data_IF_560201256714
#
_entry.id   IF_560201256714
#
_cell.length_a   1.000
_cell.length_b   1.000
_cell.length_c   1.000
_cell.angle_alpha   90.00
_cell.angle_beta   90.00
_cell.angle_gamma   90.00
#
_symmetry.space_group_name_H-M   'P 1'
#
loop_
_entity.id
_entity.type
_entity.pdbx_description
1 polymer ?
#
# COMPACT_ATOMS: atom_id res chain seq x y z
N UNK A 1 -4.65 41.46 -4.70
CA UNK A 1 -4.61 40.82 -3.36
C UNK A 1 -3.91 39.62 -3.14
N UNK A 2 -2.75 39.58 -2.46
CA UNK A 2 -2.18 38.02 -2.08
C UNK A 2 -3.17 37.11 -1.61
N UNK A 3 -3.56 35.74 -2.14
CA UNK A 3 -4.19 34.88 -1.75
C UNK A 3 -3.32 34.13 -0.98
N UNK A 4 -4.07 33.73 0.34
CA UNK A 4 -3.58 32.67 1.38
C UNK A 4 -2.88 31.58 0.88
N UNK A 5 -1.27 30.98 1.54
CA UNK A 5 -0.49 30.55 0.87
C UNK A 5 -0.58 29.39 0.96
N UNK A 6 -2.26 28.57 1.73
CA UNK A 6 -2.90 27.37 1.58
C UNK A 6 -3.54 27.12 0.02
N UNK A 7 -3.67 28.07 -0.54
CA UNK A 7 -4.88 28.14 -1.58
C UNK A 7 -3.86 28.12 -2.98
N UNK A 8 -2.79 28.70 -2.64
CA UNK A 8 -1.55 28.93 -4.13
C UNK A 8 -1.21 27.03 -3.64
N UNK A 9 -1.26 26.54 -2.95
CA UNK A 9 -0.73 25.10 -2.90
C UNK A 9 -2.15 24.44 -3.60
N UNK A 10 -3.04 24.41 -3.30
CA UNK A 10 -4.39 23.80 -4.02
C UNK A 10 -4.23 24.32 -5.45
N UNK A 11 -4.12 26.02 -5.51
CA UNK A 11 -4.24 25.53 -7.53
C UNK A 11 -2.60 25.08 -8.13
N UNK A 12 -1.77 24.85 -7.54
CA UNK A 12 -0.22 24.19 -7.94
C UNK A 12 -0.92 22.67 -8.25
N UNK A 13 -1.31 22.00 -7.19
CA UNK A 13 -2.30 20.58 -7.12
C UNK A 13 -2.64 20.53 -8.70
N UNK A 14 -3.76 21.44 -8.48
CA UNK A 14 -5.16 20.98 -9.81
C UNK A 14 -4.36 21.49 -11.21
N UNK A 15 -3.44 22.12 -11.31
CA UNK A 15 -2.48 22.55 -12.60
C UNK A 15 -1.62 21.30 -12.75
N UNK A 16 -0.51 21.28 -11.97
CA UNK A 16 0.28 20.06 -12.02
C UNK A 16 -0.16 18.59 -12.72
N UNK A 17 -1.24 18.68 -11.54
CA UNK A 17 -1.98 16.90 -12.15
C UNK A 17 -2.94 16.90 -13.21
N UNK A 18 -3.32 18.19 -13.59
CA UNK A 18 -3.96 18.21 -15.27
C UNK A 18 -2.89 18.30 -16.41
N UNK A 19 -1.93 18.95 -16.04
CA UNK A 19 -0.50 18.66 -17.12
C UNK A 19 -0.22 17.54 -17.08
N UNK A 20 -0.15 16.53 -15.79
CA UNK A 20 0.46 15.10 -15.88
C UNK A 20 -0.64 14.07 -16.49
N UNK A 21 -1.62 14.44 -16.67
CA UNK A 21 -2.60 13.41 -17.05
C UNK A 21 -2.61 13.53 -18.12
N UNK A 22 -3.05 14.96 -18.91
CA UNK A 22 -2.76 15.38 -20.34
C UNK A 22 -1.83 14.83 -21.37
N UNK A 23 -0.30 14.76 -20.68
CA UNK A 23 0.45 14.32 -21.07
C UNK A 23 0.95 13.10 -20.43
N UNK A 24 0.13 12.14 -19.95
CA UNK A 24 0.08 11.20 -20.16
C UNK A 24 -0.77 10.83 -21.28
N UNK A 25 -2.12 11.27 -21.70
CA UNK A 25 -2.72 10.92 -22.51
C UNK A 25 -2.08 11.23 -23.87
N UNK A 26 -1.26 11.79 -24.53
CA UNK A 26 -0.51 12.16 -25.45
C UNK A 26 0.47 10.86 -25.55
N UNK A 27 1.13 10.44 -24.57
CA UNK A 27 2.37 9.41 -24.86
C UNK A 27 1.73 8.27 -25.38
N UNK A 28 0.68 7.50 -24.55
CA UNK A 28 -0.01 6.91 -25.23
C UNK A 28 -0.64 6.57 -26.39
N UNK A 29 -0.84 7.80 -27.32
CA UNK A 29 -1.28 7.99 -28.91
C UNK A 29 -0.34 7.85 -29.74
N UNK A 30 1.21 7.21 -29.10
CA UNK A 30 2.12 6.95 -29.78
C UNK A 30 2.89 4.91 -29.66
N UNK A 31 1.66 4.32 -30.49
CA UNK A 31 2.74 3.10 -30.40
C UNK A 31 3.48 3.27 -32.14
N UNK A 32 4.74 3.55 -31.61
CA UNK A 32 5.84 3.30 -32.27
C UNK A 32 6.42 1.82 -32.64
N UNK A 33 6.25 1.12 -33.81
CA UNK A 33 6.30 -0.31 -34.41
C UNK A 33 7.88 0.48 -34.96
N UNK A 34 9.28 0.26 -34.60
CA UNK A 34 10.09 0.26 -34.96
C UNK A 34 11.32 0.93 -34.19
N UNK A 35 12.38 -0.16 -33.63
CA UNK A 35 13.83 -0.07 -32.87
C UNK A 35 14.12 1.06 -32.35
N UNK A 36 13.63 2.03 -31.64
CA UNK A 36 13.76 2.69 -30.54
C UNK A 36 12.86 2.96 -29.58
N UNK A 37 13.12 2.16 -28.83
CA UNK A 37 12.63 2.38 -27.45
C UNK A 37 13.10 3.39 -25.96
N UNK A 38 12.58 4.84 -26.37
CA UNK A 38 13.69 5.92 -25.81
C UNK A 38 12.15 5.89 -25.30
N UNK A 39 11.89 5.72 -23.59
CA UNK A 39 11.29 5.62 -22.84
C UNK A 39 10.66 4.32 -22.36
N UNK A 40 10.84 3.82 -21.65
CA UNK A 40 9.76 2.74 -21.17
C UNK A 40 9.13 3.38 -19.74
N UNK A 41 7.55 4.21 -19.99
CA UNK A 41 7.02 4.83 -18.98
C UNK A 41 6.65 3.76 -17.78
N UNK A 42 7.19 3.59 -16.73
CA UNK A 42 7.15 2.88 -16.09
C UNK A 42 5.62 3.94 -15.35
N UNK A 43 4.63 3.40 -15.40
CA UNK A 43 2.92 3.62 -14.67
C UNK A 43 3.98 4.07 -13.55
N UNK A 44 3.22 4.83 -12.65
CA UNK A 44 3.58 5.40 -11.30
C UNK A 44 2.79 4.46 -10.40
N UNK A 45 1.67 3.67 -10.69
CA UNK A 45 0.93 2.74 -10.54
C UNK A 45 1.58 1.13 -10.34
N UNK A 46 2.31 1.24 -11.25
CA UNK A 46 3.15 0.27 -11.09
C UNK A 46 4.20 0.10 -9.92
N UNK A 47 5.01 0.92 -10.25
CA UNK A 47 6.32 1.16 -8.84
C UNK A 47 5.51 1.05 -8.08
N UNK A 48 4.62 1.76 -7.52
CA UNK A 48 3.98 1.71 -6.01
C UNK A 48 3.29 0.46 -5.21
N UNK A 49 2.95 -0.18 -6.64
CA UNK A 49 2.47 -1.71 -6.23
C UNK A 49 4.12 -2.31 -5.95
N UNK A 50 4.54 -2.35 -6.53
CA UNK A 50 6.57 -2.86 -6.73
C UNK A 50 6.69 -2.41 -5.08
N UNK A 51 6.92 -1.45 -4.90
CA UNK A 51 7.06 -1.16 -3.62
C UNK A 51 6.77 -1.52 -2.62
N UNK A 52 5.23 -1.62 -2.70
CA UNK A 52 4.62 -2.38 -1.26
C UNK A 52 4.69 -4.14 -1.62
N UNK A 53 4.89 -4.82 -2.80
CA UNK A 53 5.53 -5.96 -2.71
C UNK A 53 6.86 -5.96 -2.20
N UNK A 54 7.60 -5.45 -2.21
CA UNK A 54 8.82 -5.24 -1.81
C UNK A 54 8.93 -5.10 -0.45
N UNK A 55 8.08 -4.50 0.36
CA UNK A 55 7.88 -4.33 2.07
C UNK A 55 7.03 -5.64 2.18
N UNK A 56 6.14 -6.49 1.31
CA UNK A 56 6.09 -7.83 1.77
C UNK A 56 7.27 -9.21 1.75
N UNK A 57 7.66 -8.93 0.92
CA UNK A 57 8.65 -9.84 0.74
C UNK A 57 9.95 -9.82 1.68
N UNK A 58 10.26 -8.23 2.21
CA UNK A 58 11.12 -7.82 3.36
C UNK A 58 10.86 -8.32 4.50
N UNK A 59 9.24 -8.50 4.97
CA UNK A 59 8.37 -8.91 5.77
C UNK A 59 8.87 -10.54 6.03
N UNK A 60 8.79 -11.05 5.22
CA UNK A 60 8.50 -12.78 5.10
C UNK A 60 9.88 -13.52 4.94
N UNK A 61 10.82 -12.32 4.15
CA UNK A 61 13.02 -12.70 4.49
C UNK A 61 13.39 -12.67 6.04
N UNK A 62 12.89 -11.72 5.98
CA UNK A 62 13.23 -11.49 7.66
C UNK A 62 12.65 -12.30 8.99
N UNK A 63 11.48 -12.99 8.40
CA UNK A 63 10.86 -13.98 9.39
C UNK A 63 11.21 -15.22 8.67
N UNK A 64 11.45 -15.38 7.48
CA UNK A 64 12.82 -16.94 6.67
C UNK A 64 13.78 -17.10 7.50
N UNK A 65 14.54 -15.74 7.41
CA UNK A 65 15.69 -15.49 8.15
C UNK A 65 16.00 -15.89 9.58
N UNK A 66 14.83 -15.14 10.03
CA UNK A 66 14.68 -15.92 11.84
C UNK A 66 14.57 -17.13 11.90
N UNK A 67 13.81 -17.77 11.16
CA UNK A 67 13.43 -18.75 11.37
C UNK A 67 14.70 -20.20 10.76
N UNK A 68 15.60 -19.54 9.90
CA UNK A 68 16.70 -20.27 9.66
C UNK A 68 17.62 -20.32 10.60
N UNK A 69 17.93 -19.09 11.75
CA UNK A 69 19.05 -18.55 12.42
C UNK A 69 18.39 -18.94 13.59
N UNK A 70 16.90 -19.20 14.20
CA UNK A 70 16.93 -20.09 15.09
C UNK A 70 17.04 -21.69 15.41
N UNK A 71 17.69 -21.96 14.23
CA UNK A 71 17.40 -23.61 13.83
C UNK A 71 16.55 -24.95 14.21
N UNK A 72 15.25 -23.79 15.19
CA UNK A 72 13.93 -24.61 15.58
C UNK A 72 12.75 -24.44 14.50
N UNK A 73 11.41 -25.04 14.82
CA UNK A 73 10.74 -24.94 14.14
C UNK A 73 9.68 -23.72 14.48
N UNK A 74 10.42 -22.25 14.17
CA UNK A 74 10.13 -21.26 14.51
C UNK A 74 9.21 -20.73 13.99
N UNK A 75 8.48 -21.42 12.80
CA UNK A 75 6.88 -21.25 11.65
C UNK A 75 5.76 -21.58 13.11
N UNK A 76 5.41 -22.44 13.65
CA UNK A 76 5.09 -22.79 14.56
C UNK A 76 4.89 -22.02 16.21
N UNK A 77 5.64 -21.52 16.37
CA UNK A 77 6.51 -21.21 17.87
C UNK A 77 5.62 -20.50 18.07
N UNK A 78 5.24 -19.18 17.37
CA UNK A 78 4.08 -18.45 18.21
C UNK A 78 2.54 -18.84 18.32
N UNK A 79 2.53 -19.74 17.42
CA UNK A 79 1.12 -20.46 17.60
C UNK A 79 1.01 -21.71 18.54
N UNK A 80 2.38 -22.20 19.20
CA UNK A 80 2.52 -22.86 20.44
C UNK A 80 1.93 -21.98 21.59
N UNK A 81 2.80 -21.17 21.52
CA UNK A 81 2.98 -20.00 22.50
C UNK A 81 1.51 -19.46 22.49
N UNK A 82 1.15 -19.44 21.85
CA UNK A 82 -0.49 -18.40 22.23
C UNK A 82 -1.71 -20.02 22.41
N UNK A 83 -1.43 -21.08 22.13
CA UNK A 83 -2.44 -21.76 22.26
C UNK A 83 -2.01 -22.09 23.98
N UNK A 84 -0.76 -22.50 24.15
CA UNK A 84 -0.88 -22.57 25.91
C UNK A 84 -1.16 -21.41 26.77
N UNK A 85 -0.90 -20.20 26.47
CA UNK A 85 -1.38 -19.14 26.64
C UNK A 85 -2.88 -19.05 27.01
N UNK A 86 -3.71 -19.31 26.02
CA UNK A 86 -5.29 -19.48 26.16
C UNK A 86 -5.83 -20.79 26.63
N UNK A 87 -4.32 -21.99 26.84
CA UNK A 87 -5.18 -22.92 27.28
C UNK A 87 -4.78 -22.88 29.48
N UNK A 88 -4.34 -21.54 29.65
CA UNK A 88 -3.68 -22.02 31.27
C UNK A 88 -3.08 -22.31 31.42
N UNK A 89 -2.10 -23.00 30.50
CA UNK A 89 -0.60 -24.38 30.78
C UNK A 89 0.04 -23.20 30.63
N UNK A 90 1.18 -23.61 31.39
CA UNK A 90 2.41 -23.19 32.15
C UNK A 90 3.54 -22.52 30.61
N UNK A 91 3.42 -21.45 30.11
CA UNK A 91 3.88 -21.03 28.86
C UNK A 91 5.11 -20.56 28.93
N UNK A 92 6.11 -20.94 30.40
CA UNK A 92 7.22 -19.81 30.93
C UNK A 92 8.16 -21.12 30.67
N UNK A 93 8.09 -22.48 30.21
CA UNK A 93 9.24 -23.54 29.54
C UNK A 93 8.82 -23.80 28.46
N UNK A 94 9.63 -22.93 27.90
CA UNK A 94 9.82 -23.59 26.13
C UNK A 94 11.36 -24.23 25.84
N UNK A 95 11.69 -25.56 25.67
CA UNK A 95 12.68 -26.53 25.84
C UNK A 95 13.50 -25.71 24.73
N UNK A 96 12.80 -24.99 23.64
CA UNK A 96 13.82 -24.65 22.73
C UNK A 96 15.03 -23.43 23.38
N UNK A 97 15.16 -23.13 24.64
CA UNK A 97 15.78 -22.06 25.11
C UNK A 97 16.18 -22.07 26.46
N UNK A 98 17.15 -23.47 26.73
CA UNK A 98 17.55 -24.48 27.76
C UNK A 98 18.10 -23.14 29.17
N UNK A 99 18.12 -22.51 29.96
CA UNK A 99 17.93 -21.87 31.29
C UNK A 99 19.44 -22.32 31.91
N UNK A 100 19.67 -23.54 31.62
CA UNK A 100 20.52 -24.60 32.42
C UNK A 100 21.20 -25.53 31.57
N UNK A 101 22.57 -25.73 31.05
CA UNK A 101 23.27 -26.32 29.79
C UNK A 101 24.07 -27.32 31.21
N UNK A 102 24.82 -27.95 30.51
CA UNK A 102 25.86 -28.81 31.09
C UNK A 102 26.98 -28.47 30.45
N UNK A 103 28.28 -28.29 30.91
CA UNK A 103 29.10 -27.48 29.97
C UNK A 103 30.39 -28.43 30.54
N UNK A 104 31.15 -28.89 29.46
CA UNK A 104 32.02 -30.16 29.66
C UNK A 104 33.67 -29.30 29.79
N UNK A 105 34.31 -29.02 30.72
CA UNK A 105 35.61 -27.89 31.21
C UNK A 105 37.09 -29.55 31.08
N UNK A 106 37.80 -28.85 30.29
CA UNK A 106 38.98 -30.12 30.24
C UNK A 106 40.09 -29.35 31.19
N UNK A 107 40.16 -29.93 32.22
CA UNK A 107 41.61 -29.68 33.24
C UNK A 107 42.92 -30.32 32.85
N UNK A 108 43.83 -29.40 32.58
CA UNK A 108 45.36 -29.99 32.96
C UNK A 108 45.82 -30.24 34.52
N UNK A 109 46.39 -30.97 34.60
CA UNK A 109 47.20 -31.26 36.08
C UNK A 109 48.85 -31.31 35.53
N UNK A 110 49.69 -30.78 35.79
CA UNK A 110 51.24 -30.87 35.49
C UNK A 110 51.05 -32.69 36.26
N UNK A 111 51.51 -33.37 35.26
CA UNK A 111 52.08 -34.85 35.76
C UNK A 111 50.84 -35.90 35.71
N UNK A 112 49.65 -35.75 35.42
CA UNK A 112 48.89 -37.14 35.06
C UNK A 112 47.69 -36.33 33.62
N UNK A 113 47.15 -37.29 33.67
CA UNK A 113 46.34 -37.72 32.05
C UNK A 113 44.75 -36.24 32.45
N UNK A 114 44.47 -36.31 30.87
CA UNK A 114 43.55 -35.01 30.83
C UNK A 114 41.81 -35.76 31.33
N UNK A 115 41.63 -34.76 32.03
CA UNK A 115 40.06 -35.68 32.89
C UNK A 115 39.20 -34.47 31.90
N UNK A 116 37.82 -34.61 31.70
CA UNK A 116 36.88 -34.20 31.95
C UNK A 116 35.41 -34.27 32.90
N UNK A 117 35.06 -33.03 33.10
CA UNK A 117 34.38 -32.57 33.95
C UNK A 117 33.28 -32.16 33.77
N UNK A 118 31.66 -32.51 33.79
CA UNK A 118 30.84 -31.64 33.34
C UNK A 118 30.06 -31.44 34.11
N UNK A 119 30.18 -29.64 34.10
CA UNK A 119 29.14 -29.11 35.61
C UNK A 119 27.76 -28.81 35.24
N UNK A 120 26.79 -28.12 35.66
CA UNK A 120 25.94 -27.10 35.50
C UNK A 120 26.08 -25.45 35.04
N UNK A 121 25.68 -25.22 34.01
CA UNK A 121 25.76 -23.74 33.58
C UNK A 121 24.40 -22.85 33.52
N UNK A 122 24.52 -22.06 34.37
CA UNK A 122 23.45 -21.22 33.92
C UNK A 122 23.45 -20.31 32.33
N UNK A 123 22.23 -20.07 31.72
CA UNK A 123 22.44 -19.05 30.71
C UNK A 123 21.51 -18.14 31.49
N UNK A 124 21.45 -17.10 31.78
CA UNK A 124 20.43 -16.04 32.19
C UNK A 124 20.02 -15.20 30.96
N UNK A 125 20.79 -15.06 29.83
CA UNK A 125 20.45 -14.61 28.00
C UNK A 125 19.79 -15.34 27.90
N UNK A 126 18.93 -16.85 27.97
CA UNK A 126 18.46 -17.08 26.95
C UNK A 126 16.83 -17.00 27.71
N UNK A 127 16.93 -16.12 28.73
CA UNK A 127 15.60 -16.01 29.10
C UNK A 127 14.75 -14.46 28.08
N UNK A 128 16.13 -13.94 28.06
CA UNK A 128 15.38 -12.54 27.61
C UNK A 128 15.60 -13.06 26.11
N UNK A 129 16.08 -13.97 25.30
CA UNK A 129 16.13 -14.44 23.96
C UNK A 129 14.74 -15.03 24.12
N UNK A 130 14.01 -15.85 25.01
CA UNK A 130 12.72 -16.46 24.56
C UNK A 130 11.56 -15.16 24.60
N UNK A 131 11.72 -14.13 25.67
CA UNK A 131 10.56 -13.27 25.13
C UNK A 131 10.98 -12.02 24.16
N UNK A 132 12.13 -11.79 23.67
CA UNK A 132 12.35 -11.25 22.68
C UNK A 132 11.66 -11.50 21.22
N UNK A 133 12.22 -13.00 20.77
CA UNK A 133 11.42 -13.60 20.11
C UNK A 133 10.57 -14.18 19.51
N UNK A 134 9.67 -13.96 20.80
CA UNK A 134 8.16 -13.92 21.02
C UNK A 134 7.37 -12.96 20.56
N UNK A 135 8.41 -11.73 21.13
CA UNK A 135 7.67 -10.04 20.23
C UNK A 135 7.69 -9.91 18.99
N UNK A 136 8.98 -10.04 18.42
CA UNK A 136 9.48 -10.27 16.98
C UNK A 136 8.53 -11.20 16.08
N UNK A 137 8.34 -12.43 16.44
CA UNK A 137 7.53 -13.34 16.12
C UNK A 137 6.16 -12.44 15.65
N UNK A 138 5.23 -12.32 16.67
CA UNK A 138 3.73 -11.58 16.96
C UNK A 138 4.28 -10.25 15.70
N UNK A 139 5.35 -9.60 15.93
CA UNK A 139 5.22 -8.62 15.14
C UNK A 139 5.33 -8.70 13.92
N UNK A 140 6.16 -9.17 13.61
CA UNK A 140 6.67 -10.33 11.94
C UNK A 140 5.27 -10.57 11.33
N UNK A 141 4.07 -11.19 12.24
CA UNK A 141 2.95 -11.74 11.66
C UNK A 141 2.24 -10.23 11.24
N UNK A 142 1.95 -9.41 12.58
CA UNK A 142 1.09 -7.99 12.00
C UNK A 142 1.45 -7.08 10.63
N UNK A 143 2.98 -7.19 10.53
CA UNK A 143 3.08 -6.26 10.16
C UNK A 143 3.29 -6.95 8.55
N UNK A 144 2.85 -8.14 8.65
CA UNK A 144 2.69 -9.11 7.03
C UNK A 144 1.27 -9.07 6.97
N UNK A 145 0.62 -9.25 7.72
CA UNK A 145 -1.04 -8.53 8.01
C UNK A 145 -1.33 -7.70 7.09
N UNK A 146 -0.80 -6.58 7.90
CA UNK A 146 -0.97 -5.03 7.69
C UNK A 146 -0.64 -4.67 5.93
N UNK A 147 0.83 -5.24 5.91
CA UNK A 147 0.89 -5.13 3.99
C UNK A 147 0.34 -5.76 3.20
N UNK A 148 -0.44 -6.91 3.33
CA UNK A 148 -1.45 -7.44 2.29
C UNK A 148 -2.65 -6.85 2.83
N UNK A 149 -3.29 -6.40 3.67
CA UNK A 149 -4.53 -5.59 3.94
C UNK A 149 -4.28 -4.18 3.10
N UNK A 150 -3.02 -4.04 3.01
CA UNK A 150 -2.37 -2.79 2.68
C UNK A 150 -3.20 -2.56 0.68
N UNK A 151 -2.06 -3.16 0.53
CA UNK A 151 -1.84 -3.97 -1.35
C UNK A 151 -3.56 -4.37 -1.26
N UNK A 152 -4.20 -5.38 -0.91
CA UNK A 152 -5.75 -5.67 -1.05
C UNK A 152 -6.66 -4.65 -1.18
N UNK A 153 -6.45 -4.03 -0.06
CA UNK A 153 -7.38 -2.38 -0.52
C UNK A 153 -6.99 -1.39 -1.55
N UNK A 154 -5.75 -1.14 -2.06
CA UNK A 154 -4.98 -0.78 -2.95
C UNK A 154 -6.29 -1.31 -4.53
N UNK A 155 -5.89 -2.57 -4.71
CA UNK A 155 -6.20 -3.08 -5.33
C UNK A 155 -7.89 -3.05 -5.75
N UNK A 156 -8.41 -3.33 -4.36
CA UNK A 156 -10.08 -2.83 -4.71
C UNK A 156 -10.20 -1.51 -4.93
N UNK A 157 -9.63 -0.62 -4.49
CA UNK A 157 -9.95 1.01 -4.58
C UNK A 157 -9.61 0.84 -5.92
N UNK A 158 -8.64 0.43 -6.75
CA UNK A 158 -8.30 0.72 -8.13
C UNK A 158 -9.22 -0.17 -9.13
N UNK A 159 -10.39 -0.91 -8.80
CA UNK A 159 -10.91 -1.80 -9.28
C UNK A 159 -11.81 -0.38 -10.22
N UNK A 160 -12.36 -1.12 -11.44
CA UNK A 160 -13.02 0.39 -12.39
C UNK A 160 -14.12 0.74 -11.83
N UNK A 161 -15.47 -0.45 -10.97
CA UNK A 161 -16.55 -0.29 -10.33
C UNK A 161 -16.45 0.43 -9.19
N UNK A 162 -14.86 0.76 -8.37
CA UNK A 162 -14.40 1.82 -7.09
C UNK A 162 -13.94 2.69 -7.43
N UNK A 163 -13.44 2.45 -8.67
CA UNK A 163 -12.90 4.05 -8.64
C UNK A 163 -14.04 5.18 -9.54
N UNK A 164 -14.81 4.42 -10.00
CA UNK A 164 -16.09 5.06 -10.86
C UNK A 164 -17.35 5.95 -9.78
N UNK A 165 -17.29 4.97 -8.93
CA UNK A 165 -18.10 5.19 -7.76
C UNK A 165 -17.39 6.53 -6.51
N UNK A 166 -16.16 6.14 -6.61
CA UNK A 166 -15.30 7.40 -5.67
C UNK A 166 -15.35 8.79 -6.09
N UNK A 167 -14.97 8.69 -7.58
CA UNK A 167 -14.81 9.59 -8.27
C UNK A 167 -16.59 10.55 -8.70
N UNK A 168 -17.64 9.64 -8.50
CA UNK A 168 -18.55 10.43 -8.48
C UNK A 168 -19.05 10.90 -7.13
N UNK A 169 -18.64 10.39 -6.03
CA UNK A 169 -18.71 10.66 -4.64
C UNK A 169 -18.27 12.14 -4.25
N UNK A 170 -17.48 12.03 -4.81
CA UNK A 170 -15.67 13.51 -4.40
C UNK A 170 -16.52 14.74 -5.19
N UNK A 171 -17.07 14.48 -6.77
CA UNK A 171 -17.42 15.13 -7.31
C UNK A 171 -19.06 15.67 -7.01
N UNK A 172 -19.82 14.79 -6.38
CA UNK A 172 -21.22 15.45 -5.79
C UNK A 172 -20.84 16.47 -4.46
N UNK A 173 -20.26 15.87 -3.69
CA UNK A 173 -19.98 16.75 -2.56
C UNK A 173 -19.58 17.64 -2.60
N UNK A 174 -19.20 18.39 -3.81
CA UNK A 174 -18.48 19.53 -3.82
C UNK A 174 -19.67 20.22 -4.88
N UNK A 175 -20.78 19.67 -5.57
CA UNK A 175 -21.77 20.44 -6.44
C UNK A 175 -22.70 20.86 -5.21
N UNK A 176 -23.07 20.67 -4.07
CA UNK A 176 -23.75 21.22 -2.83
C UNK A 176 -23.43 22.92 -2.47
N UNK A 177 -21.63 23.15 -3.09
CA UNK A 177 -21.15 24.57 -2.69
C UNK A 177 -21.51 25.53 -4.22
N UNK A 178 -22.00 25.21 -4.77
CA UNK A 178 -22.17 25.92 -6.57
C UNK A 178 -23.71 26.05 -6.83
N UNK A 179 -24.71 26.57 -6.13
CA UNK A 179 -26.48 26.69 -6.94
C UNK A 179 -26.52 27.31 -7.79
N UNK A 180 -25.90 27.70 -8.67
CA UNK A 180 -25.94 28.54 -9.75
C UNK A 180 -26.35 28.01 -11.27
N UNK A 181 -26.66 26.58 -10.77
CA UNK A 181 -26.08 25.55 -12.17
C UNK A 181 -27.62 24.85 -12.64
N UNK A 182 -28.60 24.91 -11.33
CA UNK A 182 -29.85 24.69 -11.75
C UNK A 182 -31.32 25.45 -13.05
N UNK A 183 -30.63 26.78 -12.62
CA UNK A 183 -31.35 27.64 -13.68
C UNK A 183 -31.33 27.49 -14.86
N UNK A 184 -30.07 27.00 -15.79
CA UNK A 184 -29.71 26.86 -17.17
C UNK A 184 -29.77 25.35 -17.94
N UNK A 185 -29.83 24.31 -16.60
CA UNK A 185 -30.33 23.04 -17.17
C UNK A 185 -31.86 22.62 -17.27
N UNK A 186 -32.93 23.72 -17.44
CA UNK A 186 -34.75 23.08 -17.56
C UNK A 186 -34.69 22.58 -19.18
N UNK A 187 -34.09 23.29 -20.33
CA UNK A 187 -34.79 23.13 -21.51
C UNK A 187 -34.21 21.79 -22.29
N UNK A 188 -33.49 20.76 -22.29
CA UNK A 188 -33.75 19.51 -23.17
C UNK A 188 -33.80 18.55 -22.05
N UNK A 189 -34.78 17.94 -22.67
CA UNK A 189 -35.31 16.41 -22.05
C UNK A 189 -34.17 15.48 -22.96
N UNK A 190 -33.01 14.97 -21.74
CA UNK A 190 -33.03 13.71 -21.37
C UNK A 190 -32.54 13.11 -20.23
N UNK A 191 -32.99 12.27 -19.77
CA UNK A 191 -33.04 11.86 -18.32
C UNK A 191 -31.57 11.82 -17.65
N UNK A 192 -31.98 12.79 -16.62
CA UNK A 192 -30.32 13.79 -16.32
C UNK A 192 -29.26 12.80 -14.99
N UNK A 193 -29.98 11.78 -14.98
CA UNK A 193 -28.94 10.68 -14.00
C UNK A 193 -28.16 9.73 -15.37
N UNK A 194 -28.50 9.44 -16.43
CA UNK A 194 -28.27 8.42 -17.24
C UNK A 194 -26.50 9.39 -17.92
N UNK A 195 -26.91 10.35 -18.86
CA UNK A 195 -26.23 11.84 -18.94
C UNK A 195 -24.53 11.72 -18.36
N UNK A 196 -25.05 11.73 -16.81
CA UNK A 196 -24.52 12.37 -15.42
C UNK A 196 -23.32 11.04 -15.16
N UNK A 197 -23.78 9.70 -15.23
CA UNK A 197 -22.81 8.47 -15.38
C UNK A 197 -21.94 7.95 -16.58
N UNK A 198 -22.30 8.61 -17.47
CA UNK A 198 -21.29 8.26 -18.72
C UNK A 198 -20.59 9.51 -18.55
N UNK A 199 -20.80 10.64 -18.46
CA UNK A 199 -19.87 11.61 -18.61
C UNK A 199 -18.61 11.01 -17.03
N UNK A 200 -19.22 10.07 -15.65
CA UNK A 200 -18.36 10.36 -14.97
C UNK A 200 -17.70 8.62 -15.25
N UNK A 201 -17.98 8.51 -16.15
CA UNK A 201 -17.52 7.07 -16.34
C UNK A 201 -16.19 7.26 -17.50
N UNK A 202 -16.40 8.34 -18.51
CA UNK A 202 -15.39 8.57 -19.56
C UNK A 202 -14.51 9.65 -18.59
N UNK A 203 -14.83 10.55 -17.71
CA UNK A 203 -13.80 10.86 -17.15
C UNK A 203 -12.89 10.11 -16.23
N UNK A 204 -13.52 9.33 -15.62
CA UNK A 204 -12.70 7.83 -14.80
C UNK A 204 -11.85 7.22 -15.77
N UNK A 205 -12.46 7.50 -17.03
CA UNK A 205 -11.00 6.77 -18.12
C UNK A 205 -9.89 7.78 -18.30
N UNK A 206 -10.30 8.82 -18.65
CA UNK A 206 -9.07 10.08 -19.01
C UNK A 206 -8.65 10.05 -18.08
N UNK A 207 -8.71 9.93 -16.55
CA UNK A 207 -7.74 10.35 -15.73
C UNK A 207 -6.83 8.67 -15.34
N UNK A 208 -7.26 7.77 -16.17
CA UNK A 208 -6.23 6.09 -16.68
C UNK A 208 -6.18 5.93 -14.74
N UNK A 209 -5.26 4.86 -14.57
CA UNK A 209 -5.18 3.82 -13.10
C UNK A 209 -4.17 4.96 -11.93
N UNK A 210 -3.34 5.70 -13.41
CA UNK A 210 -2.30 6.27 -12.43
C UNK A 210 -2.54 7.82 -11.93
N UNK A 211 -3.64 8.70 -13.09
CA UNK A 211 -4.01 9.92 -12.42
C UNK A 211 -5.45 9.36 -11.14
N UNK A 212 -5.70 8.30 -10.78
CA UNK A 212 -7.15 8.02 -10.22
C UNK A 212 -6.10 8.03 -9.21
N UNK A 213 -4.64 7.11 -8.80
CA UNK A 213 -4.12 6.71 -8.33
C UNK A 213 -2.91 7.93 -7.30
N UNK A 214 -2.96 8.69 -7.77
CA UNK A 214 -2.32 9.80 -7.60
C UNK A 214 -3.25 11.06 -6.63
N UNK A 215 -4.47 10.96 -7.28
CA UNK A 215 -5.99 11.58 -6.77
C UNK A 215 -6.51 10.94 -5.17
N UNK A 216 -6.16 9.64 -5.40
CA UNK A 216 -7.05 8.68 -4.36
C UNK A 216 -5.84 8.92 -3.12
N UNK A 217 -4.73 8.74 -3.50
CA UNK A 217 -3.50 9.29 -2.09
C UNK A 217 -3.59 10.62 -2.10
N UNK A 218 -4.21 12.07 -2.39
CA UNK A 218 -4.41 13.24 -2.45
C UNK A 218 -5.43 13.36 -1.71
N UNK A 219 -6.51 12.50 -1.93
CA UNK A 219 -7.78 13.07 -1.05
C UNK A 219 -7.79 12.05 0.07
N UNK A 220 -7.16 10.82 0.25
CA UNK A 220 -7.16 10.47 1.72
C UNK A 220 -5.96 11.45 2.63
N UNK A 221 -5.20 11.78 1.82
CA UNK A 221 -4.41 12.77 3.47
C UNK A 221 -4.97 14.32 3.53
N UNK A 222 -6.00 14.42 2.65
CA UNK A 222 -6.43 16.13 2.49
C UNK A 222 -8.10 16.08 3.03
N UNK A 223 -8.67 17.24 3.33
CA UNK A 223 -10.12 17.27 3.37
C UNK A 223 -10.71 16.79 2.21
N UNK A 224 -11.99 16.20 2.51
CA UNK A 224 -13.23 16.05 1.82
C UNK A 224 -13.33 17.06 0.27
N UNK A 225 -13.20 18.32 0.97
CA UNK A 225 -14.27 19.38 0.38
C UNK A 225 -12.87 20.14 -0.95
N UNK A 226 -11.74 20.01 -0.28
CA UNK A 226 -10.46 20.37 -1.10
C UNK A 226 -10.04 19.29 -2.22
N UNK A 227 -9.99 18.07 -1.81
CA UNK A 227 -10.24 17.03 -2.66
C UNK A 227 -11.35 16.80 -3.95
N UNK A 228 -13.05 17.63 -3.45
CA UNK A 228 -13.86 17.54 -4.17
C UNK A 228 -13.07 19.14 -5.52
N UNK A 229 -12.64 19.83 -4.97
CA UNK A 229 -12.19 21.25 -5.78
C UNK A 229 -11.25 20.93 -6.80
N UNK A 230 -10.62 19.92 -6.17
CA UNK A 230 -9.33 19.02 -7.22
C UNK A 230 -10.15 18.33 -8.80
N UNK A 231 -10.57 17.82 -7.95
CA UNK A 231 -11.24 16.51 -9.01
C UNK A 231 -12.46 17.78 -9.96
N UNK A 232 -13.44 18.34 -9.35
CA UNK A 232 -13.86 19.43 -9.96
C UNK A 232 -13.31 20.11 -11.10
N UNK A 233 -12.50 20.91 -10.81
CA UNK A 233 -10.97 21.29 -11.82
C UNK A 233 -10.74 20.53 -12.82
N UNK A 234 -10.48 18.95 -12.42
CA UNK A 234 -10.07 18.64 -13.64
C UNK A 234 -11.36 18.18 -14.59
N UNK A 235 -12.88 17.82 -14.31
CA UNK A 235 -13.55 17.77 -14.91
C UNK A 235 -14.00 18.65 -15.51
N UNK A 236 -13.92 19.93 -14.84
CA UNK A 236 -14.56 20.74 -15.90
C UNK A 236 -13.35 21.41 -17.04
N UNK A 237 -12.62 21.07 -16.48
CA UNK A 237 -11.11 21.29 -17.98
C UNK A 237 -10.81 19.43 -18.34
N UNK A 238 -11.77 18.80 -18.78
CA UNK A 238 -11.41 17.33 -18.81
C UNK A 238 -11.72 17.69 -20.51
N UNK A 239 -11.07 17.29 -21.87
CA UNK A 239 -11.36 17.07 -23.49
C UNK A 239 -11.02 15.73 -23.40
N UNK A 240 -12.18 15.14 -23.71
CA UNK A 240 -12.55 13.65 -24.24
C UNK A 240 -11.70 13.62 -25.33
N UNK A 241 -10.47 12.13 -25.24
CA UNK A 241 -9.77 12.43 -26.58
C UNK A 241 -11.11 12.07 -27.57
N UNK A 242 -10.85 12.74 -29.23
CA UNK A 242 -11.54 12.67 -29.95
C UNK A 242 -11.42 11.40 -30.98
N UNK A 243 -12.78 10.93 -30.71
CA UNK A 243 -12.29 9.35 -31.22
C UNK A 243 -12.50 9.55 -32.59
N UNK A 244 -11.73 9.86 -33.68
CA UNK A 244 -11.44 10.11 -34.95
C UNK A 244 -12.70 8.74 -35.53
N UNK A 245 -13.88 8.89 -35.47
CA UNK A 245 -14.25 8.16 -36.38
C UNK A 245 -14.23 8.27 -37.83
N UNK A 246 -13.52 7.67 -38.73
CA UNK A 246 -13.62 8.16 -39.90
C UNK A 246 -14.64 7.10 -40.52
N UNK A 247 -15.93 8.37 -40.48
CA UNK A 247 -16.87 7.54 -41.48
C UNK A 247 -16.30 7.59 -42.88
N UNK A 248 -15.86 5.90 -43.10
CA UNK A 248 -15.92 5.72 -44.54
C UNK A 248 -17.49 5.33 -45.16
N UNK A 249 -17.34 6.88 -45.69
CA UNK A 249 -18.55 6.64 -46.71
C UNK A 249 -18.30 6.11 -47.91
#
# INVERSE_FOLDING_TARGET
KDKPDAEKGVDFVKRTLKTYIDTQNTLHGSVCCGVRCRNFYVSYTLTYFIVKILYTINTLAQFFLLNSFLSFHFTGYGVEALSKLFSGDDWFESPRFPRVTMCDFMIRHLGSNQHWYAIQCNLPINIYNDKIFLGVWLWLIILTILNILSIIGWVISLSSGRRISATKRYLNSNQSLSPERETLLSTTSKSPKYDRDIDATGFTEYMHLDGFLIFDIIAKNTDEIIAGQIIEHLYRNYEPPTRNYTSNV
#
